data_IF_290044245582
#
_entry.id   IF_290044245582
#
_cell.length_a   1.000
_cell.length_b   1.000
_cell.length_c   1.000
_cell.angle_alpha   90.00
_cell.angle_beta   90.00
_cell.angle_gamma   90.00
#
_symmetry.space_group_name_H-M   'P 1'
#
loop_
_entity.id
_entity.type
_entity.pdbx_description
1 polymer ?
#
# COMPACT_ATOMS: atom_id res chain seq x y z
N UNK A 1 10.90 -21.51 -18.18
CA UNK A 1 10.16 -21.72 -17.40
C UNK A 1 8.48 -21.30 -17.07
N UNK A 2 7.62 -21.99 -16.71
CA UNK A 2 6.27 -22.28 -17.14
C UNK A 2 5.72 -20.91 -16.77
N UNK A 3 4.81 -20.45 -18.26
CA UNK A 3 3.82 -19.16 -17.71
C UNK A 3 3.23 -19.33 -16.95
N UNK A 4 2.49 -20.12 -16.46
CA UNK A 4 1.64 -20.34 -14.88
C UNK A 4 2.43 -20.34 -13.63
N UNK A 5 3.67 -20.33 -13.58
CA UNK A 5 4.63 -20.11 -12.72
C UNK A 5 4.53 -19.01 -12.49
N UNK A 6 5.04 -18.07 -13.36
CA UNK A 6 4.98 -16.83 -13.57
C UNK A 6 4.18 -15.92 -13.03
N UNK A 7 2.80 -15.95 -13.84
CA UNK A 7 1.06 -15.33 -13.27
C UNK A 7 0.65 -15.68 -11.91
N UNK A 8 1.30 -17.12 -11.24
CA UNK A 8 0.85 -17.35 -10.13
C UNK A 8 1.52 -16.40 -8.95
N UNK A 9 3.04 -16.20 -9.34
CA UNK A 9 3.46 -15.34 -8.52
C UNK A 9 3.56 -13.89 -8.60
N UNK A 10 3.09 -13.32 -10.11
CA UNK A 10 2.92 -12.40 -9.92
C UNK A 10 1.45 -11.81 -9.44
N UNK A 11 0.12 -12.94 -9.42
CA UNK A 11 -1.05 -12.57 -8.25
C UNK A 11 -0.06 -11.98 -7.00
N UNK A 12 0.35 -13.51 -6.53
CA UNK A 12 0.77 -13.57 -5.23
C UNK A 12 1.42 -12.14 -5.05
N UNK A 13 1.96 -11.81 -5.45
CA UNK A 13 3.15 -10.41 -5.42
C UNK A 13 2.57 -9.33 -5.31
N UNK A 14 1.33 -9.14 -5.92
CA UNK A 14 0.17 -8.12 -6.35
C UNK A 14 -0.48 -8.27 -4.79
N UNK A 15 -1.31 -9.58 -4.06
CA UNK A 15 -1.97 -9.27 -3.70
C UNK A 15 -1.07 -9.16 -2.13
N UNK A 16 0.62 -10.02 -1.88
CA UNK A 16 0.34 -9.44 -0.86
C UNK A 16 1.04 -8.00 -0.89
N UNK A 17 1.60 -7.35 -1.74
CA UNK A 17 1.61 -5.86 -2.17
C UNK A 17 0.41 -5.25 -1.55
N UNK A 18 -1.04 -5.43 -2.18
CA UNK A 18 -2.10 -5.06 -1.49
C UNK A 18 -2.53 -5.07 -0.10
N UNK A 19 -2.04 -6.51 0.52
CA UNK A 19 -2.45 -6.27 2.55
C UNK A 19 -1.34 -5.36 3.37
N UNK A 20 -0.71 -5.50 3.07
CA UNK A 20 0.13 -3.72 3.84
C UNK A 20 -1.06 -2.77 3.86
N UNK A 21 -1.05 -2.62 2.49
CA UNK A 21 -1.59 -1.22 2.18
C UNK A 21 -2.95 -1.15 2.94
N UNK A 22 -4.11 -2.20 2.03
CA UNK A 22 -5.09 -2.68 2.90
C UNK A 22 -5.22 -2.14 4.03
N UNK A 23 -4.02 -2.24 5.13
CA UNK A 23 -4.03 -2.38 6.54
C UNK A 23 -3.87 -1.10 7.23
N UNK A 24 -2.92 -0.55 6.11
CA UNK A 24 -2.60 0.90 6.13
C UNK A 24 -3.98 2.01 6.02
N UNK A 25 -4.54 1.44 4.78
CA UNK A 25 -5.80 1.99 4.50
C UNK A 25 -6.85 2.71 5.45
N UNK A 26 -6.87 1.11 6.45
CA UNK A 26 -8.21 0.88 7.61
C UNK A 26 -7.24 1.52 8.18
N UNK A 27 -6.03 1.88 8.72
CA UNK A 27 -5.64 2.36 10.06
C UNK A 27 -5.68 4.32 9.65
N UNK A 28 -5.72 4.42 8.62
CA UNK A 28 -6.61 6.03 8.02
C UNK A 28 -7.66 5.92 8.56
N UNK A 29 -8.74 4.97 8.42
CA UNK A 29 -10.09 4.47 8.70
C UNK A 29 -10.46 5.04 7.49
N UNK A 30 -9.76 4.56 6.24
CA UNK A 30 -11.10 3.74 5.51
C UNK A 30 -12.01 3.01 5.31
N UNK A 31 -12.74 2.89 4.43
CA UNK A 31 -13.34 1.63 4.80
C UNK A 31 -13.58 0.53 3.90
N UNK A 32 -13.51 -0.92 4.10
CA UNK A 32 -12.77 -2.22 3.66
C UNK A 32 -13.77 -2.63 2.41
N UNK A 33 -15.01 -2.54 2.79
CA UNK A 33 -16.07 -2.82 1.65
C UNK A 33 -16.14 -2.19 0.48
N UNK A 34 -16.29 -0.25 0.42
CA UNK A 34 -16.28 0.28 -0.42
C UNK A 34 -14.96 -0.09 -1.59
N UNK A 35 -13.73 -0.57 -0.58
CA UNK A 35 -12.36 -0.45 -1.50
C UNK A 35 -12.68 -2.24 -1.92
N UNK A 36 -13.36 -3.40 -1.82
CA UNK A 36 -13.51 -4.19 -2.39
C UNK A 36 -14.10 -4.18 -3.81
N UNK A 37 -15.20 -3.18 -3.81
CA UNK A 37 -16.10 -3.07 -4.51
C UNK A 37 -15.25 -1.80 -6.25
N UNK A 38 -14.03 -1.34 -5.87
CA UNK A 38 -13.34 -0.61 -6.14
C UNK A 38 -12.39 -1.51 -7.09
N UNK A 39 -12.15 -2.34 -6.36
CA UNK A 39 -11.07 -3.63 -6.99
C UNK A 39 -11.72 -4.32 -7.51
N UNK A 40 -12.98 -5.13 -7.84
CA UNK A 40 -13.91 -5.52 -8.61
C UNK A 40 -14.27 -4.85 -10.16
N UNK A 41 -14.66 -3.58 -9.98
CA UNK A 41 -15.10 -2.55 -11.27
C UNK A 41 -13.59 -2.93 -11.91
N UNK A 42 -12.25 -2.30 -11.30
CA UNK A 42 -11.32 -1.68 -12.09
C UNK A 42 -11.03 -3.66 -12.42
N UNK A 43 -11.35 -4.64 -12.18
CA UNK A 43 -10.82 -5.45 -12.88
C UNK A 43 -11.25 -6.11 -13.43
N UNK A 44 -13.23 -5.30 -13.77
CA UNK A 44 -14.12 -5.78 -14.92
C UNK A 44 -13.30 -4.64 -15.98
N UNK A 45 -13.37 -3.61 -15.48
CA UNK A 45 -12.58 -2.27 -16.61
C UNK A 45 -11.17 -3.10 -17.48
N UNK A 46 -10.26 -3.51 -16.56
CA UNK A 46 -9.23 -4.41 -17.50
C UNK A 46 -9.12 -5.06 -18.78
N UNK A 47 -10.22 -6.70 -17.65
CA UNK A 47 -10.85 -7.52 -18.72
C UNK A 47 -11.46 -6.53 -20.00
N UNK A 48 -12.17 -5.53 -19.88
CA UNK A 48 -12.73 -5.31 -20.95
C UNK A 48 -12.06 -4.49 -21.64
N UNK A 49 -10.63 -3.89 -21.46
CA UNK A 49 -9.97 -3.30 -22.09
C UNK A 49 -8.75 -3.75 -22.50
N UNK A 50 -8.28 -4.72 -22.25
CA UNK A 50 -7.34 -6.06 -22.25
C UNK A 50 -6.60 -5.35 -21.73
N UNK A 51 -6.49 -4.56 -20.59
CA UNK A 51 -5.34 -3.68 -20.04
C UNK A 51 -4.53 -4.28 -19.32
N UNK A 52 -3.04 -4.08 -19.36
CA UNK A 52 -2.11 -5.48 -18.52
C UNK A 52 -1.46 -4.40 -17.33
N UNK A 53 -2.05 -3.28 -16.86
CA UNK A 53 -1.57 -2.47 -15.54
C UNK A 53 -2.36 -3.55 -14.58
N UNK A 54 -1.68 -3.47 -13.37
CA UNK A 54 -2.03 -4.22 -12.18
C UNK A 54 -2.62 -3.08 -11.25
N UNK A 55 -3.83 -3.60 -11.07
CA UNK A 55 -4.53 -3.03 -10.15
C UNK A 55 -4.31 -3.05 -8.81
N UNK A 56 -3.85 -2.12 -7.98
CA UNK A 56 -3.56 -1.86 -6.45
C UNK A 56 -3.73 -1.03 -5.62
N UNK A 57 -3.19 -0.55 -4.38
CA UNK A 57 -3.75 0.14 -3.71
C UNK A 57 -2.34 1.73 -3.89
N UNK A 58 -2.46 2.44 -3.99
CA UNK A 58 -1.40 3.50 -3.98
C UNK A 58 -0.94 3.85 -2.48
N UNK A 59 0.23 3.40 -2.24
CA UNK A 59 0.16 3.85 -0.73
C UNK A 59 0.25 5.62 -0.34
N UNK A 60 1.08 6.32 -1.56
CA UNK A 60 0.97 7.43 -1.50
C UNK A 60 0.05 8.20 -1.27
N UNK A 61 -1.10 7.79 -2.11
CA UNK A 61 -2.18 8.79 -2.15
C UNK A 61 -2.83 8.30 -0.41
N UNK A 62 -2.67 7.21 -0.22
CA UNK A 62 -3.40 6.63 0.85
C UNK A 62 -2.87 7.14 2.49
N UNK A 63 -1.45 7.41 2.14
CA UNK A 63 -0.68 8.28 3.51
C UNK A 63 -0.83 10.00 2.75
N UNK A 64 -1.13 10.98 1.26
CA UNK A 64 -1.38 11.67 1.84
C UNK A 64 -2.82 12.33 2.19
N UNK A 65 -3.90 11.64 1.50
CA UNK A 65 -5.40 12.18 1.75
C UNK A 65 -5.48 11.36 3.68
N UNK A 66 -5.04 10.43 4.32
CA UNK A 66 -5.27 10.15 5.59
C UNK A 66 -4.24 10.99 6.39
N UNK A 67 -3.33 12.00 5.91
CA UNK A 67 -2.60 12.81 6.90
C UNK A 67 -3.63 14.22 5.96
N UNK A 68 -3.60 14.97 5.11
CA UNK A 68 -4.26 15.88 4.87
C UNK A 68 -5.79 15.85 5.05
N UNK A 69 -6.63 15.32 4.96
CA UNK A 69 -8.33 15.59 5.20
C UNK A 69 -8.38 15.51 6.89
N UNK A 70 -8.97 16.42 7.50
CA UNK A 70 -9.46 16.24 8.55
C UNK A 70 -10.40 15.73 9.41
N UNK A 71 -11.72 15.34 8.16
CA UNK A 71 -12.82 14.17 8.39
C UNK A 71 -12.47 13.25 7.53
N UNK A 72 -13.91 11.68 7.95
CA UNK A 72 -13.69 11.32 6.74
C UNK A 72 -14.46 11.57 5.71
N UNK A 73 -15.38 12.57 5.62
CA UNK A 73 -15.98 13.15 4.48
C UNK A 73 -15.29 13.87 3.43
N UNK A 74 -14.12 14.96 3.85
CA UNK A 74 -13.08 15.23 3.33
C UNK A 74 -11.75 14.40 2.22
N UNK A 75 -11.45 13.35 3.19
CA UNK A 75 -10.84 12.09 3.02
C UNK A 75 -11.43 11.62 1.84
N UNK A 76 -12.59 11.09 1.60
CA UNK A 76 -13.57 10.71 0.54
C UNK A 76 -13.70 11.52 -0.80
N UNK A 77 -13.71 12.81 -0.62
CA UNK A 77 -13.87 13.83 -1.43
C UNK A 77 -12.80 13.85 -2.59
N UNK A 78 -11.49 14.08 -1.69
CA UNK A 78 -10.11 14.46 -1.97
C UNK A 78 -10.02 12.85 -3.20
N UNK A 79 -10.63 11.50 -2.18
CA UNK A 79 -10.04 10.20 -3.46
C UNK A 79 -11.04 10.52 -4.84
N UNK A 80 -12.33 10.67 -4.40
CA UNK A 80 -13.16 10.74 -5.72
C UNK A 80 -13.35 12.00 -6.80
N UNK A 81 -13.09 12.84 -5.84
CA UNK A 81 -12.39 14.22 -6.99
C UNK A 81 -11.10 13.91 -8.04
N UNK A 82 -9.95 13.27 -7.15
CA UNK A 82 -8.93 12.99 -7.95
C UNK A 82 -9.69 11.64 -8.28
N UNK A 83 -9.76 10.55 -8.43
CA UNK A 83 -10.35 9.47 -9.26
C UNK A 83 -11.43 10.18 -10.95
N UNK A 84 -12.14 10.86 -10.48
CA UNK A 84 -12.75 11.48 -11.41
C UNK A 84 -12.12 12.64 -12.95
N UNK A 85 -11.12 13.12 -11.94
CA UNK A 85 -10.19 13.97 -13.02
C UNK A 85 -9.13 12.75 -13.50
N UNK A 86 -9.11 11.67 -12.99
CA UNK A 86 -8.63 10.64 -13.43
C UNK A 86 -9.22 10.03 -14.78
N UNK A 87 -10.14 9.61 -14.33
CA UNK A 87 -10.91 8.96 -15.47
C UNK A 87 -11.26 9.65 -16.72
N UNK A 88 -11.24 11.08 -16.54
CA UNK A 88 -11.59 12.18 -17.33
C UNK A 88 -10.35 11.60 -18.50
N UNK A 89 -9.24 12.29 -17.86
CA UNK A 89 -7.43 12.34 -18.44
C UNK A 89 -7.61 10.46 -19.60
N UNK A 90 -7.71 9.60 -18.61
CA UNK A 90 -7.60 8.51 -19.18
C UNK A 90 -9.03 8.25 -20.65
N UNK A 91 -9.63 8.42 -19.91
CA UNK A 91 -11.22 8.39 -21.09
C UNK A 91 -10.62 9.19 -22.56
N UNK A 92 -10.18 10.40 -22.41
CA UNK A 92 -9.69 11.55 -23.38
C UNK A 92 -8.39 10.68 -24.29
N UNK A 93 -7.24 9.53 -23.66
CA UNK A 93 -6.46 9.68 -24.16
C UNK A 93 -5.50 10.38 -23.57
N UNK A 94 -5.57 11.73 -23.01
CA UNK A 94 -4.70 12.52 -22.53
C UNK A 94 -3.05 12.39 -21.71
N UNK A 95 -3.21 10.96 -21.21
CA UNK A 95 -2.20 10.90 -20.28
C UNK A 95 -0.67 10.34 -20.69
N UNK A 96 -0.64 9.80 -22.00
CA UNK A 96 0.14 10.43 -22.83
C UNK A 96 1.07 10.86 -23.71
N UNK A 97 -0.38 12.01 -23.88
CA UNK A 97 0.16 13.26 -24.54
C UNK A 97 1.15 14.25 -22.66
N UNK A 98 0.58 13.95 -22.02
CA UNK A 98 0.97 14.40 -20.48
C UNK A 98 2.38 14.23 -20.54
N UNK A 99 2.43 13.14 -20.39
CA UNK A 99 3.77 11.92 -20.01
C UNK A 99 5.28 12.63 -21.44
N UNK A 100 4.44 12.83 -22.44
CA UNK A 100 5.62 13.20 -23.38
C UNK A 100 5.71 14.62 -23.35
N UNK A 101 4.43 15.46 -22.66
CA UNK A 101 4.65 16.89 -22.13
C UNK A 101 6.03 16.96 -21.41
N UNK A 102 5.49 16.60 -20.26
CA UNK A 102 6.28 16.74 -19.07
C UNK A 102 7.82 16.21 -19.34
N UNK A 103 7.82 15.23 -20.12
CA UNK A 103 8.87 14.35 -19.73
C UNK A 103 9.95 13.19 -19.21
N UNK A 104 10.92 12.37 -19.10
CA UNK A 104 11.17 11.61 -18.32
C UNK A 104 12.48 11.72 -16.91
N UNK A 105 12.59 13.18 -17.22
CA UNK A 105 13.33 13.92 -15.96
C UNK A 105 12.12 14.19 -14.88
N UNK A 106 11.11 14.96 -15.31
CA UNK A 106 10.02 15.10 -14.15
C UNK A 106 9.22 14.43 -13.86
N UNK A 107 9.31 13.09 -14.90
CA UNK A 107 9.02 12.13 -14.27
C UNK A 107 9.70 10.95 -13.03
N UNK A 108 10.88 11.26 -13.32
CA UNK A 108 11.92 10.55 -12.50
C UNK A 108 11.57 11.57 -10.88
N UNK A 109 11.85 13.10 -10.99
CA UNK A 109 11.85 13.39 -10.24
C UNK A 109 10.47 13.30 -9.19
N UNK A 110 9.39 13.38 -9.86
CA UNK A 110 8.40 12.62 -9.46
C UNK A 110 8.06 11.40 -8.73
N UNK A 111 8.65 10.44 -8.85
CA UNK A 111 8.67 9.29 -8.54
C UNK A 111 10.31 9.19 -7.13
N UNK A 112 11.26 10.23 -7.13
CA UNK A 112 11.74 10.36 -6.34
C UNK A 112 11.30 11.42 -5.13
N UNK A 113 10.08 12.05 -5.43
CA UNK A 113 9.02 12.76 -4.58
C UNK A 113 7.82 12.00 -3.77
N UNK A 114 7.84 10.63 -4.51
CA UNK A 114 7.15 9.33 -3.91
C UNK A 114 8.04 8.84 -3.36
N UNK A 115 9.38 8.59 -3.40
CA UNK A 115 9.68 7.72 -2.29
C UNK A 115 10.44 8.43 -1.14
N UNK A 116 10.04 9.60 -0.71
CA UNK A 116 10.61 10.85 0.22
C UNK A 116 9.32 10.68 0.99
N UNK A 117 8.07 10.59 0.52
CA UNK A 117 7.00 10.56 1.29
C UNK A 117 6.73 9.40 2.14
N UNK A 118 7.13 8.38 1.07
CA UNK A 118 6.92 6.69 1.81
C UNK A 118 7.62 6.70 2.77
N UNK A 119 9.20 6.87 2.90
CA UNK A 119 9.92 7.21 4.12
C UNK A 119 9.71 7.99 5.02
N UNK A 120 8.95 9.02 4.90
CA UNK A 120 8.28 9.89 6.20
C UNK A 120 7.24 8.48 6.36
N UNK A 121 6.43 8.12 5.73
CA UNK A 121 5.40 7.31 6.07
C UNK A 121 6.32 6.37 6.94
N UNK A 122 6.93 5.33 6.64
CA UNK A 122 7.82 4.54 7.42
C UNK A 122 8.12 4.65 8.70
N UNK A 123 9.08 5.96 8.64
CA UNK A 123 9.27 6.48 9.31
C UNK A 123 8.61 6.53 10.82
N UNK A 124 7.43 7.58 10.55
CA UNK A 124 6.39 7.82 11.31
C UNK A 124 6.08 6.40 11.99
N UNK A 125 5.37 5.60 10.99
CA UNK A 125 5.22 3.99 11.40
C UNK A 125 5.95 3.53 12.68
N UNK A 126 6.82 3.31 12.28
CA UNK A 126 8.61 3.01 13.18
C UNK A 126 8.30 3.69 14.74
N UNK A 127 7.98 5.12 14.21
CA UNK A 127 7.80 5.98 15.87
C UNK A 127 6.43 5.79 16.49
N UNK A 128 5.09 4.92 15.61
CA UNK A 128 4.22 4.49 16.82
C UNK A 128 4.52 3.02 17.16
N UNK A 129 4.81 2.66 16.39
CA UNK A 129 5.62 0.91 17.33
C UNK A 129 6.90 0.83 16.99
N UNK A 130 7.93 0.87 17.94
CA UNK A 130 9.07 0.69 18.08
C UNK A 130 9.52 -0.91 17.86
N UNK A 131 8.56 -1.72 18.22
CA UNK A 131 9.01 -2.99 17.86
C UNK A 131 8.80 -3.69 16.43
N UNK A 132 7.48 -3.23 16.60
CA UNK A 132 6.93 -4.05 14.92
C UNK A 132 7.48 -3.41 13.88
N UNK A 133 7.88 -1.99 13.90
CA UNK A 133 8.88 -0.69 13.54
C UNK A 133 9.85 -1.59 13.01
N UNK A 134 10.52 -1.69 13.98
CA UNK A 134 12.00 -2.04 13.78
C UNK A 134 12.53 -3.43 13.51
N UNK A 135 11.39 -4.51 13.69
CA UNK A 135 11.45 -5.77 13.07
C UNK A 135 11.22 -5.78 11.61
N UNK A 136 10.21 -4.60 11.29
CA UNK A 136 10.11 -4.55 9.92
C UNK A 136 11.36 -4.02 8.59
N UNK A 137 12.11 -3.24 9.44
CA UNK A 137 12.82 -2.17 9.02
C UNK A 137 14.06 -3.11 8.99
N UNK A 138 14.48 -3.94 9.94
CA UNK A 138 15.28 -4.68 10.10
C UNK A 138 15.51 -5.89 8.99
N UNK A 139 14.18 -6.79 8.64
CA UNK A 139 13.62 -7.66 7.71
C UNK A 139 13.71 -6.55 6.18
N UNK A 140 13.51 -5.42 6.40
CA UNK A 140 13.51 -5.26 4.93
C UNK A 140 15.10 -4.70 4.01
N UNK A 141 15.79 -4.25 5.37
CA UNK A 141 17.01 -3.95 5.21
C UNK A 141 18.10 -5.29 4.80
N UNK A 142 17.97 -6.13 5.43
CA UNK A 142 18.45 -7.64 5.32
C UNK A 142 18.07 -8.32 3.98
N UNK A 143 16.85 -8.13 3.31
CA UNK A 143 16.12 -8.65 2.25
C UNK A 143 16.83 -7.61 1.20
N UNK A 144 17.04 -6.30 1.17
CA UNK A 144 17.45 -5.47 0.04
C UNK A 144 19.24 -5.76 -0.06
N UNK A 145 19.63 -5.94 0.92
CA UNK A 145 21.18 -6.57 0.63
C UNK A 145 21.18 -7.73 0.47
N UNK A 146 20.66 -8.58 0.45
CA UNK A 146 20.56 -10.44 -0.03
C UNK A 146 19.58 -10.04 -1.88
N UNK A 147 19.09 -8.95 -1.93
CA UNK A 147 18.62 -8.51 -3.41
C UNK A 147 19.04 -7.95 -4.12
N UNK A 148 20.01 -7.04 -3.66
CA UNK A 148 20.57 -5.70 -4.73
C UNK A 148 21.18 -5.92 -5.90
N UNK A 149 21.96 -7.20 -5.98
CA UNK A 149 23.33 -7.50 -6.85
C UNK A 149 21.62 -8.22 -7.85
N UNK A 150 20.49 -9.02 -8.16
CA UNK A 150 19.76 -9.26 -8.96
C UNK A 150 18.26 -8.76 -9.46
N UNK A 151 18.19 -7.67 -9.85
CA UNK A 151 16.98 -6.81 -10.45
C UNK A 151 15.57 -7.80 -10.42
N UNK A 152 15.62 -8.84 -11.55
CA UNK A 152 14.68 -9.95 -11.42
C UNK A 152 14.17 -10.40 -10.20
N UNK A 153 14.92 -10.82 -9.49
CA UNK A 153 15.18 -11.49 -8.30
C UNK A 153 14.74 -10.45 -6.97
N UNK A 154 14.22 -9.38 -7.54
CA UNK A 154 13.65 -8.14 -5.91
C UNK A 154 12.39 -8.65 -5.94
N UNK A 155 11.29 -8.67 -6.96
CA UNK A 155 10.25 -9.04 -6.73
C UNK A 155 10.17 -10.29 -6.11
N UNK A 156 11.13 -11.34 -6.78
CA UNK A 156 11.23 -12.91 -5.96
C UNK A 156 11.38 -12.92 -4.59
N UNK A 157 12.41 -11.67 -3.85
CA UNK A 157 12.43 -11.91 -3.04
C UNK A 157 11.62 -11.03 -1.75
N UNK A 158 11.06 -9.93 -2.57
CA UNK A 158 10.13 -9.62 -2.27
C UNK A 158 8.58 -10.74 -1.69
N UNK A 159 8.71 -10.69 -2.86
CA UNK A 159 7.50 -12.11 -2.84
C UNK A 159 8.19 -13.39 -1.71
N UNK A 160 9.48 -13.92 -1.66
CA UNK A 160 9.90 -14.70 -0.65
C UNK A 160 9.71 -14.02 0.60
N UNK A 161 9.88 -13.56 1.07
CA UNK A 161 10.16 -12.45 2.34
C UNK A 161 8.68 -12.20 2.90
N UNK A 162 7.81 -11.52 2.00
CA UNK A 162 6.34 -11.49 2.12
C UNK A 162 5.54 -12.78 2.53
N UNK A 163 6.17 -14.14 2.20
CA UNK A 163 5.73 -15.44 1.83
C UNK A 163 5.63 -15.92 3.53
N UNK A 164 7.66 -15.64 3.61
CA UNK A 164 7.91 -16.10 4.79
C UNK A 164 7.13 -15.36 6.14
N UNK A 165 7.03 -13.88 6.12
CA UNK A 165 6.33 -13.26 7.27
C UNK A 165 4.82 -13.77 7.19
N UNK A 166 4.08 -14.07 5.81
CA UNK A 166 2.65 -14.39 5.54
C UNK A 166 2.74 -16.16 6.43
N UNK A 167 3.57 -16.48 6.45
CA UNK A 167 3.85 -18.26 7.39
C UNK A 167 3.84 -18.02 8.80
N UNK A 168 4.92 -17.07 9.18
CA UNK A 168 4.75 -16.62 10.66
C UNK A 168 3.72 -15.84 11.19
N UNK A 169 3.49 -15.38 10.48
CA UNK A 169 1.50 -15.16 10.45
C UNK A 169 0.47 -16.30 11.01
N UNK A 170 0.64 -16.77 9.49
CA UNK A 170 -0.48 -17.82 9.56
C UNK A 170 -0.60 -18.95 10.91
N UNK A 171 1.03 -19.41 11.40
CA UNK A 171 1.82 -20.06 12.22
C UNK A 171 1.01 -19.77 13.80
N UNK A 172 0.13 -18.66 14.05
CA UNK A 172 -0.31 -17.47 14.89
C UNK A 172 0.65 -17.46 16.12
N UNK A 173 1.93 -17.21 15.66
CA UNK A 173 3.13 -16.64 16.78
C UNK A 173 2.55 -15.40 17.02
N UNK A 174 1.78 -14.58 16.56
CA UNK A 174 1.72 -13.25 16.76
C UNK A 174 0.08 -13.08 18.09
N UNK A 175 -0.51 -13.92 17.95
CA UNK A 175 -1.25 -14.00 19.59
C UNK A 175 -0.77 -14.71 20.17
N UNK A 176 0.54 -15.24 20.49
CA UNK A 176 1.36 -15.70 21.18
C UNK A 176 2.62 -14.41 22.01
N UNK A 177 3.11 -13.86 20.90
CA UNK A 177 3.07 -12.37 21.19
C UNK A 177 2.46 -11.26 21.76
N UNK A 178 1.11 -11.42 20.77
CA UNK A 178 -0.30 -10.30 21.99
C UNK A 178 -0.61 -10.66 23.04
N UNK A 179 -0.10 -11.84 23.71
CA UNK A 179 -0.49 -11.87 25.56
C UNK A 179 0.97 -10.85 26.48
N UNK A 180 1.79 -10.71 25.76
CA UNK A 180 2.83 -9.70 25.84
C UNK A 180 2.47 -7.85 25.45
N UNK A 181 1.52 -8.09 24.32
CA UNK A 181 0.73 -6.07 24.85
C UNK A 181 -0.68 -6.14 25.71
N UNK A 182 -0.41 -5.61 26.52
CA UNK A 182 -1.42 -5.14 27.28
C UNK A 182 -2.69 -4.96 26.77
N UNK A 183 -3.96 -5.56 26.66
CA UNK A 183 -4.97 -4.61 26.35
C UNK A 183 -5.65 -3.68 26.72
N UNK A 184 -4.79 -3.24 27.64
CA UNK A 184 -5.06 -1.55 27.89
C UNK A 184 -4.16 -0.48 27.06
N UNK A 185 -3.04 -1.01 26.20
CA UNK A 185 -2.93 0.03 24.77
C UNK A 185 -3.98 -0.45 23.91
N UNK A 186 -4.38 -1.31 23.25
CA UNK A 186 -5.46 -1.16 22.55
C UNK A 186 -6.86 -0.12 22.94
N UNK A 187 -7.43 -0.31 24.67
CA UNK A 187 -8.21 0.01 25.06
C UNK A 187 -8.11 2.20 24.92
N UNK A 188 -6.66 2.27 25.30
CA UNK A 188 -5.61 3.80 24.96
C UNK A 188 -5.70 3.89 23.82
N UNK A 189 -5.25 3.54 22.80
CA UNK A 189 -5.64 3.55 21.26
C UNK A 189 -6.67 3.74 20.82
N UNK A 190 -7.50 3.15 21.07
CA UNK A 190 -9.14 3.30 20.84
C UNK A 190 -9.73 4.74 21.31
N UNK A 191 -9.27 4.83 22.76
CA UNK A 191 -10.24 5.96 23.68
C UNK A 191 -9.66 7.36 23.21
N UNK A 192 -7.97 7.45 22.99
CA UNK A 192 -7.15 8.47 22.52
C UNK A 192 -8.05 8.77 20.78
N UNK A 193 -7.83 7.80 20.31
CA UNK A 193 -8.78 8.16 18.95
C UNK A 193 -10.17 8.72 19.12
N UNK A 194 -10.87 8.07 19.77
CA UNK A 194 -12.46 8.72 19.94
C UNK A 194 -12.60 9.74 20.60
N UNK A 195 -11.53 9.89 21.33
CA UNK A 195 -11.49 11.63 21.99
C UNK A 195 -10.91 12.47 20.96
N UNK A 196 -10.16 12.17 20.38
CA UNK A 196 -9.52 12.85 19.32
C UNK A 196 -10.77 13.10 17.72
N UNK A 197 -11.44 12.17 17.83
CA UNK A 197 -12.58 12.32 16.83
C UNK A 197 -14.13 12.32 17.33
N UNK A 198 -14.10 13.59 18.52
CA UNK A 198 -15.23 13.50 18.78
C UNK A 198 -16.24 13.21 19.35
N UNK A 199 -16.51 12.14 19.57
CA UNK A 199 -17.44 10.93 19.75
C UNK A 199 -16.91 10.23 21.08
#
# INVERSE_FOLDING_TARGET
>A
MNDIITDLLAIIGVVLNGLPQGLLALAYGFASVPTALAFFVGAIGNTVTQSVAPISFQAETITYAGTAGKNRSERCTMIFIGGAVMALIGAFGLLTKIVDFIGEDVAYGMMAGVGIILTKAAIDMIKSDKISGGVSLAAALITYFITRNNAPHAVWAGVAMMVIIGVILLTKLLPKIGKYVPASVYRRLVSGILRKAGV
#
